data_IF_462766704869
#
_entry.id   IF_462766704869
#
_cell.length_a   1.000
_cell.length_b   1.000
_cell.length_c   1.000
_cell.angle_alpha   90.00
_cell.angle_beta   90.00
_cell.angle_gamma   90.00
#
_symmetry.space_group_name_H-M   'P 1'
#
loop_
_entity.id
_entity.type
_entity.pdbx_description
1 polymer ?
#
# COMPACT_ATOMS: atom_id res chain seq x y z
N UNK A 1 -0.92 0.53 17.66
CA UNK A 1 -1.34 -0.84 17.51
C UNK A 1 -2.59 -0.63 18.34
N UNK A 2 -3.58 -1.28 18.20
CA UNK A 2 -4.79 -1.65 18.29
C UNK A 2 -5.62 -2.82 17.83
N UNK A 3 -6.77 -3.03 18.36
CA UNK A 3 -7.28 -4.22 18.29
C UNK A 3 -8.59 -3.84 17.53
N UNK A 4 -9.55 -4.98 16.37
CA UNK A 4 -10.35 -5.14 16.27
C UNK A 4 -10.68 -5.79 14.25
N UNK A 5 -11.38 -5.24 13.68
CA UNK A 5 -11.77 -5.65 12.46
C UNK A 5 -10.69 -4.72 11.45
N UNK A 6 -10.50 -5.64 10.09
CA UNK A 6 -9.72 -4.81 9.05
C UNK A 6 -10.88 -5.00 8.00
N UNK A 7 -10.98 -3.79 7.13
CA UNK A 7 -11.89 -3.24 6.26
C UNK A 7 -11.56 -3.50 4.99
N UNK A 8 -11.92 -3.80 3.54
CA UNK A 8 -11.48 -3.56 2.12
C UNK A 8 -12.69 -2.79 1.77
N UNK A 9 -12.24 -2.13 0.88
CA UNK A 9 -13.33 -1.13 -0.11
C UNK A 9 -14.05 -1.88 -0.91
N UNK A 10 -13.66 -2.27 -1.95
CA UNK A 10 -14.14 -2.52 -2.87
C UNK A 10 -15.40 -3.78 -2.38
N UNK A 11 -15.35 -4.79 -1.82
CA UNK A 11 -16.62 -5.72 -1.35
C UNK A 11 -17.21 -5.05 0.05
N UNK A 12 -17.12 -4.31 0.49
CA UNK A 12 -17.06 -4.03 2.30
C UNK A 12 -16.80 -5.27 2.82
N UNK A 13 -16.08 -6.21 2.42
CA UNK A 13 -15.42 -6.97 3.13
C UNK A 13 -14.74 -6.82 4.90
N UNK A 14 -15.09 -7.63 5.76
CA UNK A 14 -14.31 -7.41 6.63
C UNK A 14 -14.27 -8.43 7.52
N UNK A 15 -12.79 -8.41 8.21
CA UNK A 15 -12.06 -9.92 9.17
C UNK A 15 -12.80 -9.86 10.27
N UNK A 16 -12.45 -11.33 10.81
CA UNK A 16 -12.49 -11.30 11.89
C UNK A 16 -12.02 -10.38 13.05
N UNK A 17 -12.37 -10.25 14.61
CA UNK A 17 -11.55 -9.49 15.14
C UNK A 17 -10.35 -9.94 15.53
N UNK A 18 -9.58 -9.09 14.99
CA UNK A 18 -8.05 -9.33 15.30
C UNK A 18 -7.61 -9.12 16.66
N UNK A 19 -6.70 -9.71 17.36
CA UNK A 19 -5.65 -9.53 18.62
C UNK A 19 -4.98 -8.32 18.78
N UNK A 20 -4.33 -8.01 17.83
CA UNK A 20 -3.68 -7.11 17.84
C UNK A 20 -3.19 -6.66 15.81
N UNK A 21 -3.63 -5.10 15.76
CA UNK A 21 -3.01 -4.69 14.57
C UNK A 21 -2.45 -4.03 14.73
N UNK A 22 -0.81 -3.92 14.01
CA UNK A 22 -0.03 -3.21 13.89
C UNK A 22 -0.63 -2.49 12.36
N UNK A 23 -0.76 -1.08 12.22
CA UNK A 23 -0.98 -0.13 11.09
C UNK A 23 -0.48 1.35 11.48
N UNK A 24 -0.36 2.08 10.54
CA UNK A 24 0.21 3.51 10.12
C UNK A 24 -0.74 4.24 10.07
N UNK A 25 -1.07 4.96 11.01
CA UNK A 25 -1.91 6.14 10.72
C UNK A 25 -1.81 7.41 9.73
N UNK A 26 -0.72 7.25 9.62
CA UNK A 26 -0.41 8.25 8.50
C UNK A 26 -0.95 8.12 6.73
N UNK A 27 -1.08 6.40 6.36
CA UNK A 27 -1.78 6.31 5.29
C UNK A 27 -3.10 6.66 5.32
N UNK A 28 -3.99 5.91 6.64
CA UNK A 28 -5.05 5.47 6.47
C UNK A 28 -5.39 6.12 8.21
N UNK A 29 -6.37 6.77 8.73
CA UNK A 29 -6.51 6.80 10.12
C UNK A 29 -7.85 5.56 10.19
N UNK A 30 -8.07 4.60 11.36
CA UNK A 30 -8.80 3.79 11.81
C UNK A 30 -10.07 4.50 12.10
N UNK A 31 -11.35 4.23 11.55
CA UNK A 31 -12.46 4.30 12.15
C UNK A 31 -12.81 4.27 13.44
N UNK A 32 -13.60 4.86 14.15
CA UNK A 32 -14.20 4.14 15.33
C UNK A 32 -15.52 3.32 15.06
N UNK A 33 -16.03 2.39 15.45
CA UNK A 33 -17.23 1.38 15.42
C UNK A 33 -17.81 1.63 16.41
N UNK A 34 -17.13 1.11 17.67
CA UNK A 34 -17.97 1.38 18.89
C UNK A 34 -16.42 1.90 20.32
N UNK A 35 -16.64 2.17 21.18
CA UNK A 35 -15.97 2.70 22.40
C UNK A 35 -14.72 1.97 22.89
N UNK A 36 -14.60 0.40 22.12
CA UNK A 36 -13.75 -0.59 22.16
C UNK A 36 -13.40 -1.38 20.82
N UNK A 37 -14.12 -1.30 19.43
CA UNK A 37 -13.82 -1.73 18.83
C UNK A 37 -13.11 -0.91 17.30
N UNK A 38 -12.48 -0.96 16.94
CA UNK A 38 -11.36 0.18 15.52
C UNK A 38 -11.91 -0.62 14.02
N UNK A 39 -12.10 -0.15 13.56
CA UNK A 39 -12.86 -0.69 11.88
C UNK A 39 -11.47 0.15 11.08
N UNK A 40 -10.01 -1.06 10.80
CA UNK A 40 -9.05 -0.45 10.26
C UNK A 40 -9.22 -0.48 8.70
N UNK A 41 -9.10 0.37 7.52
CA UNK A 41 -8.88 0.11 6.27
C UNK A 41 -7.67 -0.65 5.87
N UNK A 42 -8.01 -1.87 5.10
CA UNK A 42 -7.10 -2.37 4.86
C UNK A 42 -5.27 -1.98 4.44
N UNK A 43 -5.54 -0.67 3.84
CA UNK A 43 -4.10 -0.20 2.93
C UNK A 43 -3.01 0.70 4.47
N UNK A 44 -4.03 0.72 6.02
CA UNK A 44 -3.34 0.89 6.56
C UNK A 44 -2.72 0.14 7.58
N UNK A 45 -3.08 -1.12 7.42
CA UNK A 45 -3.02 -2.38 8.07
C UNK A 45 -1.18 -3.10 7.71
N UNK A 46 -0.47 -2.91 8.43
CA UNK A 46 0.97 -3.14 8.23
C UNK A 46 0.90 -4.91 9.02
N UNK A 47 0.32 -5.38 9.94
CA UNK A 47 0.34 -6.54 10.56
C UNK A 47 -0.70 -7.28 11.60
N UNK A 48 -1.68 -8.02 11.20
CA UNK A 48 -2.08 -9.06 12.44
C UNK A 48 -2.18 -9.55 12.59
N UNK A 49 -1.46 -9.78 13.97
CA UNK A 49 -1.00 -10.67 14.71
C UNK A 49 -2.24 -11.28 15.79
N UNK A 50 -2.41 -12.14 15.85
CA UNK A 50 -3.03 -13.43 16.34
C UNK A 50 -1.99 -13.83 17.64
N UNK A 51 -2.78 -13.78 18.38
CA UNK A 51 -2.35 -13.98 19.79
C UNK A 51 -2.67 -15.56 20.98
N UNK A 52 -1.71 -16.49 20.94
CA UNK A 52 -2.72 -17.38 21.88
C UNK A 52 -1.69 -17.56 23.27
N UNK A 53 -2.84 -18.24 24.27
CA UNK A 53 -2.07 -18.86 25.48
C UNK A 53 -1.33 -19.89 25.11
N UNK A 54 -1.68 -20.96 25.01
CA UNK A 54 -0.98 -22.07 24.19
C UNK A 54 -1.99 -22.50 22.54
N UNK A 55 -0.56 -22.75 22.09
CA UNK A 55 -0.60 -22.94 20.55
C UNK A 55 -1.11 -24.39 20.21
N UNK A 56 -2.35 -24.73 19.92
CA UNK A 56 -2.19 -25.88 19.31
C UNK A 56 -2.58 -26.13 17.59
N UNK A 57 -2.56 -27.77 17.19
CA UNK A 57 -2.71 -27.39 16.16
C UNK A 57 -3.85 -26.83 14.99
N UNK A 58 -4.51 -27.03 16.17
CA UNK A 58 -6.04 -26.40 15.62
C UNK A 58 -6.24 -25.09 15.51
N UNK A 59 -5.57 -24.75 16.40
CA UNK A 59 -5.36 -22.83 16.29
C UNK A 59 -4.27 -22.44 15.33
N UNK A 60 -3.36 -23.09 14.52
CA UNK A 60 -2.76 -22.84 13.73
C UNK A 60 -3.44 -23.15 12.27
N UNK A 61 -4.36 -23.79 12.23
CA UNK A 61 -5.26 -24.24 11.48
C UNK A 61 -6.03 -23.27 10.96
N UNK A 62 -6.90 -22.50 12.10
CA UNK A 62 -7.54 -21.33 12.12
C UNK A 62 -7.16 -20.11 11.74
N UNK A 63 -5.77 -19.97 12.41
CA UNK A 63 -4.90 -18.96 11.45
C UNK A 63 -4.88 -18.81 10.25
N UNK A 64 -4.57 -20.02 9.55
CA UNK A 64 -4.26 -19.84 8.40
C UNK A 64 -5.38 -19.71 7.32
N UNK A 65 -6.90 -20.37 8.22
CA UNK A 65 -8.00 -19.50 7.49
C UNK A 65 -8.33 -18.05 7.43
N UNK A 66 -7.80 -17.50 8.92
CA UNK A 66 -8.47 -16.44 9.04
C UNK A 66 -7.27 -15.62 7.85
N UNK A 67 -5.97 -15.59 8.01
CA UNK A 67 -4.66 -15.02 6.80
C UNK A 67 -4.65 -15.54 5.57
N UNK A 68 -5.46 -16.80 5.22
CA UNK A 68 -6.09 -16.98 3.82
C UNK A 68 -7.34 -15.77 3.33
N UNK A 69 -8.18 -15.75 4.42
CA UNK A 69 -9.41 -14.95 3.88
C UNK A 69 -8.55 -13.48 4.06
N UNK A 70 -7.78 -12.81 4.61
CA UNK A 70 -7.08 -11.64 4.57
C UNK A 70 -5.85 -11.11 3.38
N UNK A 71 -5.58 -12.60 2.79
CA UNK A 71 -4.96 -12.54 1.66
C UNK A 71 -5.91 -12.37 0.45
N UNK A 72 -7.38 -12.74 0.54
CA UNK A 72 -8.32 -11.89 -0.54
C UNK A 72 -8.49 -10.56 -0.50
N UNK A 73 -8.28 -9.90 0.07
CA UNK A 73 -8.68 -8.15 0.49
C UNK A 73 -7.85 -7.92 -0.55
N UNK A 74 -8.84 -6.64 -0.99
CA UNK A 74 -8.49 -5.89 -2.53
C UNK A 74 -7.69 -4.47 -1.58
N UNK A 75 -7.13 -4.01 -2.50
CA UNK A 75 -6.38 -2.84 -1.98
C UNK A 75 -6.17 -1.40 -2.53
N UNK A 76 -6.99 -0.71 -2.35
CA UNK A 76 -7.05 0.78 -3.27
C UNK A 76 -5.62 1.06 -3.40
N UNK A 77 -5.43 1.74 -4.61
CA UNK A 77 -3.81 2.36 -5.53
C UNK A 77 -3.82 3.83 -4.33
N UNK A 78 -2.45 4.21 -3.62
CA UNK A 78 -2.18 4.78 -3.33
C UNK A 78 -1.03 6.00 -3.80
N UNK A 79 -1.36 5.97 -5.57
CA UNK A 79 -0.79 6.69 -6.40
C UNK A 79 -1.76 6.90 -7.57
N UNK A 80 -1.48 8.52 -7.62
CA UNK A 80 -2.34 9.23 -8.84
C UNK A 80 -1.55 9.35 -9.75
N UNK A 81 -1.82 9.85 -10.89
CA UNK A 81 -1.45 10.50 -12.25
C UNK A 81 -1.26 12.02 -12.03
N UNK A 82 -0.82 12.68 -12.97
CA UNK A 82 -1.16 14.06 -13.22
C UNK A 82 -2.71 14.65 -13.46
N UNK A 83 -3.51 13.74 -13.99
CA UNK A 83 -4.83 14.34 -13.66
C UNK A 83 -5.63 13.84 -12.51
N UNK A 84 -4.96 13.02 -11.72
CA UNK A 84 -5.14 13.03 -10.18
C UNK A 84 -6.19 11.33 -10.62
N UNK A 85 -5.84 10.88 -11.27
CA UNK A 85 -6.15 9.34 -11.75
C UNK A 85 -5.76 8.81 -10.97
N UNK A 86 -6.59 7.97 -10.14
CA UNK A 86 -5.67 6.54 -9.91
C UNK A 86 -4.84 5.39 -10.68
N UNK A 87 -3.37 4.89 -10.17
CA UNK A 87 -2.35 4.17 -10.97
C UNK A 87 -2.45 3.02 -10.03
N UNK A 88 -2.28 1.95 -10.54
CA UNK A 88 -1.41 0.47 -10.01
C UNK A 88 -0.35 0.53 -10.12
N UNK A 89 0.04 0.06 -9.12
CA UNK A 89 1.22 -0.31 -8.61
C UNK A 89 1.62 -1.64 -7.89
N UNK A 90 2.49 -2.10 -7.09
CA UNK A 90 2.69 -3.45 -6.90
C UNK A 90 2.54 -2.45 -4.86
N UNK A 91 1.86 -3.43 -4.40
CA UNK A 91 1.13 -3.62 -3.12
C UNK A 91 1.93 -4.55 -2.34
N UNK A 92 2.36 -4.69 -1.44
CA UNK A 92 2.72 -5.29 -0.24
C UNK A 92 1.91 -5.99 0.56
N UNK A 93 1.34 -7.51 0.04
CA UNK A 93 0.24 -7.50 1.34
C UNK A 93 0.24 -7.34 2.46
N UNK A 94 -0.66 -6.86 3.64
CA UNK A 94 -0.95 -7.76 5.48
C UNK A 94 -0.06 -9.11 5.46
N UNK A 95 1.05 -8.73 6.78
CA UNK A 95 1.58 -9.70 7.05
C UNK A 95 0.78 -10.26 8.14
N UNK A 96 0.08 -11.77 8.43
CA UNK A 96 -0.74 -12.45 9.28
C UNK A 96 0.54 -13.07 9.87
N UNK A 97 0.37 -12.95 11.37
CA UNK A 97 1.61 -13.60 12.48
C UNK A 97 0.99 -14.06 13.31
N UNK A 98 1.83 -15.33 13.95
CA UNK A 98 1.17 -15.66 14.91
C UNK A 98 1.72 -15.55 16.43
N UNK A 99 1.42 -15.03 17.31
CA UNK A 99 2.64 -14.91 18.64
C UNK A 99 1.50 -15.82 19.76
N UNK A 100 2.39 -17.03 20.06
CA UNK A 100 2.17 -18.06 21.58
C UNK A 100 2.70 -17.40 22.62
N UNK A 101 2.09 -17.74 23.78
CA UNK A 101 2.83 -18.08 25.05
C UNK A 101 3.62 -19.14 25.33
N UNK A 102 3.04 -20.19 25.09
CA UNK A 102 3.45 -21.97 25.37
C UNK A 102 2.68 -22.32 23.81
N UNK A 103 3.16 -23.98 23.75
CA UNK A 103 2.95 -24.98 22.71
C UNK A 103 2.45 -26.00 22.96
N UNK A 104 1.70 -26.91 22.91
CA UNK A 104 1.23 -28.30 23.15
C UNK A 104 2.08 -29.28 22.67
N UNK A 105 2.75 -28.70 21.43
CA UNK A 105 4.14 -29.52 20.93
C UNK A 105 5.38 -30.07 21.79
N UNK A 106 5.21 -31.27 22.18
CA UNK A 106 6.27 -32.11 23.00
C UNK A 106 7.59 -33.17 22.21
N UNK A 107 8.48 -32.43 23.43
CA UNK A 107 9.42 -33.34 22.25
C UNK A 107 10.38 -32.07 21.23
N UNK A 108 11.52 -32.51 20.93
CA UNK A 108 12.18 -31.36 20.29
C UNK A 108 12.41 -31.83 18.83
N UNK A 109 11.90 -32.76 18.12
CA UNK A 109 11.92 -33.57 17.05
C UNK A 109 10.78 -32.45 15.68
N UNK A 110 10.11 -32.02 16.13
CA UNK A 110 9.48 -31.33 15.98
C UNK A 110 9.08 -30.08 16.22
N UNK A 111 9.27 -29.14 15.29
CA UNK A 111 9.05 -27.53 15.20
C UNK A 111 7.84 -26.98 14.28
N UNK A 112 7.46 -25.95 15.12
CA UNK A 112 5.75 -25.28 14.93
C UNK A 112 5.89 -25.03 13.08
N UNK A 113 6.75 -24.87 12.56
CA UNK A 113 6.92 -24.29 11.11
C UNK A 113 6.47 -25.43 10.29
N UNK A 114 7.23 -26.65 10.83
CA UNK A 114 6.76 -27.94 10.39
C UNK A 114 5.66 -28.62 10.56
N UNK A 115 5.17 -28.17 12.08
CA UNK A 115 4.07 -28.52 12.35
C UNK A 115 2.67 -27.45 11.50
N UNK A 116 3.01 -26.24 10.75
CA UNK A 116 1.96 -25.69 10.21
C UNK A 116 2.31 -26.01 8.68
N UNK A 117 3.56 -26.28 8.29
CA UNK A 117 3.77 -26.98 7.06
C UNK A 117 2.51 -28.36 6.54
N UNK A 118 2.41 -28.75 7.63
CA UNK A 118 1.21 -30.05 7.82
C UNK A 118 -0.27 -29.46 7.64
N UNK A 119 -0.78 -28.54 7.49
CA UNK A 119 -1.75 -27.46 7.19
C UNK A 119 -2.13 -27.38 5.53
N UNK A 120 -0.94 -26.39 5.19
CA UNK A 120 -1.19 -26.30 3.66
C UNK A 120 -0.32 -26.81 2.63
N UNK A 121 0.60 -27.87 3.48
CA UNK A 121 1.53 -28.47 1.59
C UNK A 121 0.50 -29.53 1.14
N UNK A 122 -0.20 -30.49 2.00
CA UNK A 122 -0.91 -31.64 1.79
C UNK A 122 -2.55 -30.79 0.83
N UNK A 123 -2.77 -29.93 1.01
CA UNK A 123 -3.66 -29.01 0.25
C UNK A 123 -3.22 -28.65 -1.07
N UNK A 124 -2.05 -28.23 -1.07
CA UNK A 124 -1.33 -27.89 -2.43
C UNK A 124 -1.68 -26.19 -2.32
N UNK A 125 -1.37 -25.66 -1.01
CA UNK A 125 -1.63 -24.20 -1.07
C UNK A 125 -0.43 -23.47 0.00
N UNK A 126 -0.72 -22.07 -0.54
CA UNK A 126 0.49 -21.22 0.11
C UNK A 126 0.62 -21.24 1.10
N UNK A 127 1.88 -20.81 2.48
CA UNK A 127 1.71 -20.80 3.58
C UNK A 127 1.29 -19.29 3.55
N UNK A 128 0.27 -18.63 4.12
CA UNK A 128 -0.69 -17.61 4.46
C UNK A 128 -0.24 -16.66 5.88
N UNK A 129 0.56 -17.44 6.77
CA UNK A 129 1.12 -17.06 8.07
C UNK A 129 2.67 -16.61 7.57
N UNK A 130 3.15 -15.51 8.02
CA UNK A 130 4.46 -14.61 7.67
C UNK A 130 5.50 -15.12 8.91
N UNK A 131 5.13 -15.63 10.09
CA UNK A 131 5.51 -16.10 11.16
C UNK A 131 4.72 -16.45 11.85
N UNK A 132 5.82 -16.89 12.89
CA UNK A 132 5.32 -18.11 14.18
C UNK A 132 6.23 -17.60 15.40
N UNK A 133 5.53 -17.03 16.59
CA UNK A 133 6.63 -17.05 17.48
C UNK A 133 6.06 -17.88 18.85
N UNK A 134 6.78 -18.82 19.18
CA UNK A 134 6.20 -19.47 20.86
C UNK A 134 7.05 -19.17 21.51
N UNK A 135 6.82 -17.91 22.78
CA UNK A 135 7.80 -17.19 23.71
C UNK A 135 8.33 -18.64 24.66
N UNK A 136 9.61 -18.89 25.14
CA UNK A 136 10.72 -19.37 25.87
C UNK A 136 10.98 -20.80 24.80
N UNK A 137 10.59 -20.65 23.60
CA UNK A 137 10.52 -22.10 22.40
C UNK A 137 11.11 -21.79 20.96
N UNK A 138 10.96 -20.73 20.51
CA UNK A 138 11.00 -20.57 19.02
C UNK A 138 10.55 -19.81 18.22
N UNK A 139 10.65 -18.97 17.51
CA UNK A 139 10.87 -18.36 16.32
C UNK A 139 11.35 -18.44 15.02
N UNK A 140 9.98 -18.80 13.95
CA UNK A 140 9.97 -18.61 12.57
C UNK A 140 9.44 -17.83 11.44
N UNK A 141 9.96 -17.84 10.74
CA UNK A 141 9.29 -16.54 9.58
C UNK A 141 9.53 -17.49 7.72
N UNK A 142 8.88 -16.71 6.67
CA UNK A 142 8.90 -17.47 6.02
C UNK A 142 9.42 -16.39 5.04
N UNK A 143 10.65 -16.34 4.37
CA UNK A 143 11.55 -15.81 3.56
C UNK A 143 10.65 -15.85 2.40
N UNK A 144 9.85 -16.59 2.04
CA UNK A 144 9.16 -16.39 0.78
C UNK A 144 9.57 -18.16 -0.27
N UNK A 145 10.94 -18.72 0.26
CA UNK A 145 11.63 -19.79 -0.14
C UNK A 145 11.27 -20.69 0.65
N UNK A 146 11.48 -20.41 2.04
CA UNK A 146 11.65 -21.79 3.44
C UNK A 146 11.36 -20.73 4.44
N UNK A 147 11.24 -21.82 5.50
CA UNK A 147 11.20 -21.50 6.85
C UNK A 147 12.18 -20.94 7.51
N UNK A 148 12.68 -20.10 7.98
CA UNK A 148 13.38 -19.68 8.62
C UNK A 148 13.92 -19.51 10.24
N UNK A 149 14.37 -20.34 10.79
CA UNK A 149 14.28 -20.60 12.16
C UNK A 149 15.40 -19.64 12.88
N UNK A 150 15.02 -19.32 13.88
CA UNK A 150 16.20 -18.21 14.61
C UNK A 150 16.50 -19.04 15.91
N UNK A 151 17.83 -19.47 15.99
CA UNK A 151 18.26 -20.19 16.80
C UNK A 151 18.17 -19.30 18.78
N UNK A 152 17.78 -20.45 19.24
CA UNK A 152 17.49 -19.43 20.85
C UNK A 152 18.99 -19.66 21.77
N UNK A 153 19.45 -19.04 21.63
CA UNK A 153 21.03 -19.26 22.68
C UNK A 153 20.90 -18.57 23.97
N UNK A 154 19.74 -17.43 24.12
CA UNK A 154 19.70 -16.66 25.54
C UNK A 154 18.08 -16.68 25.66
N UNK A 155 17.40 -16.32 26.53
CA UNK A 155 16.43 -16.31 26.86
C UNK A 155 15.59 -15.27 26.53
N UNK A 156 14.36 -15.50 25.83
CA UNK A 156 13.68 -13.83 24.81
C UNK A 156 14.22 -14.07 23.69
N UNK A 157 15.50 -14.63 22.91
CA UNK A 157 15.81 -14.89 21.80
C UNK A 157 14.57 -15.00 20.51
N UNK A 158 13.37 -15.83 21.06
CA UNK A 158 12.46 -15.45 19.74
C UNK A 158 11.66 -14.64 20.41
N UNK A 159 11.38 -14.06 21.01
CA UNK A 159 10.79 -12.86 21.46
C UNK A 159 11.16 -11.39 20.58
N UNK A 160 12.86 -11.83 20.71
CA UNK A 160 13.77 -10.53 20.26
C UNK A 160 13.45 -10.78 18.39
N UNK A 161 13.69 -11.96 18.21
CA UNK A 161 13.57 -12.37 16.82
C UNK A 161 12.51 -12.42 16.44
N UNK A 162 11.10 -12.30 16.49
CA UNK A 162 10.24 -11.91 16.44
C UNK A 162 9.88 -10.41 15.90
N UNK A 163 10.38 -9.69 17.68
CA UNK A 163 10.39 -8.09 17.34
C UNK A 163 10.97 -7.57 15.71
N UNK A 164 12.24 -8.10 16.09
CA UNK A 164 13.32 -8.09 14.90
C UNK A 164 12.76 -8.51 13.54
N UNK A 165 12.20 -9.03 13.28
CA UNK A 165 11.35 -9.66 12.06
C UNK A 165 10.22 -8.51 11.43
N UNK A 166 9.41 -8.22 12.88
CA UNK A 166 8.60 -7.30 12.76
C UNK A 166 8.91 -5.53 12.18
N UNK A 167 9.88 -5.10 12.91
CA UNK A 167 10.70 -4.03 12.77
C UNK A 167 11.44 -3.88 11.70
N UNK A 168 11.90 -4.99 11.19
CA UNK A 168 12.55 -5.26 9.38
C UNK A 168 12.22 -4.80 8.06
N UNK A 169 10.71 -5.80 8.85
CA UNK A 169 9.76 -5.81 7.95
C UNK A 169 8.53 -4.74 7.44
N UNK A 170 8.11 -3.80 8.28
CA UNK A 170 6.99 -3.55 8.81
C UNK A 170 7.17 -2.26 7.83
N UNK A 171 8.12 -1.38 7.74
CA UNK A 171 8.29 -0.05 6.32
C UNK A 171 8.49 -0.76 5.49
N UNK A 172 8.66 -1.60 4.60
CA UNK A 172 8.76 -2.22 3.28
C UNK A 172 6.81 -2.45 2.78
N UNK A 173 6.27 -3.16 3.91
CA UNK A 173 4.61 -2.93 3.60
C UNK A 173 4.18 -1.45 3.49
N UNK A 174 4.52 -0.17 4.53
CA UNK A 174 4.05 0.72 4.23
C UNK A 174 4.46 2.19 3.47
N UNK A 175 5.64 1.28 2.99
CA UNK A 175 6.01 2.44 1.89
C UNK A 175 5.25 2.08 0.49
N UNK A 176 4.66 0.67 0.55
CA UNK A 176 4.10 0.22 -0.54
C UNK A 176 2.59 0.90 -0.84
N UNK A 177 2.10 1.38 0.14
CA UNK A 177 0.99 1.81 0.33
C UNK A 177 0.27 3.27 -0.09
N UNK A 178 1.46 4.79 -0.12
CA UNK A 178 1.53 5.48 -0.62
C UNK A 178 0.28 6.41 -0.03
N UNK A 179 -0.38 6.94 -0.32
CA UNK A 179 -1.93 7.98 -0.35
C UNK A 179 -2.98 7.58 -0.70
N UNK A 180 -3.95 6.57 0.00
CA UNK A 180 -4.94 6.07 -0.48
C UNK A 180 -5.82 7.33 -0.44
N UNK A 181 -6.77 6.90 -1.12
CA UNK A 181 -7.91 8.33 -0.82
C UNK A 181 -8.61 7.84 0.38
N UNK A 182 -8.81 8.38 1.78
CA UNK A 182 -10.11 8.23 2.82
C UNK A 182 -11.50 8.02 2.27
N UNK A 183 -11.35 9.42 1.59
CA UNK A 183 -12.96 9.46 0.96
C UNK A 183 -13.45 8.21 -0.20
N UNK A 184 -12.56 7.42 -0.46
CA UNK A 184 -13.28 5.90 -0.77
C UNK A 184 -14.37 4.91 0.33
N UNK A 185 -13.71 5.23 1.42
CA UNK A 185 -14.46 4.82 2.75
C UNK A 185 -15.53 5.51 3.53
N UNK A 186 -15.79 6.83 3.30
CA UNK A 186 -16.45 7.88 4.11
C UNK A 186 -17.16 8.11 3.10
N UNK A 187 -17.36 8.54 1.50
CA UNK A 187 -18.22 8.87 0.46
C UNK A 187 -19.09 7.71 0.42
N UNK A 188 -20.25 7.70 0.50
CA UNK A 188 -21.42 6.82 -0.23
C UNK A 188 -21.54 6.85 -1.55
N UNK A 189 -21.59 5.31 -2.55
CA UNK A 189 -21.80 5.26 -3.45
C UNK A 189 -23.08 6.01 -4.41
N UNK A 190 -22.60 6.50 -4.91
CA UNK A 190 -23.62 6.91 -5.82
C UNK A 190 -23.49 8.03 -7.05
N UNK A 191 -23.73 8.05 -7.79
CA UNK A 191 -23.85 9.29 -9.23
C UNK A 191 -23.57 10.42 -8.82
N UNK A 192 -22.11 10.96 -8.89
CA UNK A 192 -21.82 12.30 -8.83
C UNK A 192 -22.44 13.38 -9.43
N UNK A 193 -22.98 13.91 -9.31
CA UNK A 193 -23.92 15.00 -9.97
C UNK A 193 -22.93 16.46 -10.60
N UNK A 194 -22.88 16.60 -11.57
CA UNK A 194 -21.64 17.77 -12.41
C UNK A 194 -22.78 18.85 -12.56
N UNK A 195 -22.15 19.64 -11.18
CA UNK A 195 -22.55 20.98 -10.97
C UNK A 195 -22.15 22.28 -12.20
N UNK A 196 -22.39 23.46 -11.82
CA UNK A 196 -21.96 24.49 -13.18
C UNK A 196 -20.52 24.69 -13.11
N UNK A 197 -19.60 24.61 -14.08
CA UNK A 197 -18.75 24.99 -14.69
C UNK A 197 -18.02 26.37 -13.52
N UNK A 198 -16.87 26.01 -12.94
CA UNK A 198 -16.64 27.01 -12.04
C UNK A 198 -14.93 27.69 -12.83
N UNK A 199 -14.81 26.76 -13.76
CA UNK A 199 -13.65 27.23 -14.32
C UNK A 199 -12.91 26.64 -15.55
N UNK A 200 -12.52 27.27 -16.40
CA UNK A 200 -11.87 26.36 -17.48
C UNK A 200 -10.17 25.72 -17.08
N UNK A 201 -10.44 24.28 -16.99
CA UNK A 201 -8.83 24.33 -16.77
C UNK A 201 -8.09 23.98 -18.10
N UNK A 202 -6.86 24.81 -18.38
CA UNK A 202 -6.23 24.50 -19.37
C UNK A 202 -4.62 23.74 -19.14
N UNK A 203 -5.11 22.70 -19.62
CA UNK A 203 -4.07 21.52 -20.13
C UNK A 203 -3.09 22.06 -21.66
N UNK A 204 -1.82 21.54 -20.99
CA UNK A 204 -0.67 21.53 -21.97
C UNK A 204 0.04 20.02 -22.37
N UNK A 205 -0.56 19.95 -23.59
CA UNK A 205 0.35 18.37 -24.32
C UNK A 205 1.78 18.53 -23.90
N UNK A 206 2.30 17.96 -23.17
CA UNK A 206 3.99 17.70 -23.34
C UNK A 206 4.75 16.00 -24.05
N UNK A 207 5.68 16.10 -24.73
CA UNK A 207 6.49 15.23 -25.05
C UNK A 207 7.26 14.90 -25.00
N UNK A 208 8.07 14.04 -24.41
CA UNK A 208 9.05 13.68 -24.16
C UNK A 208 10.22 13.98 -25.52
N UNK A 209 11.16 14.32 -24.53
CA UNK A 209 12.53 14.93 -25.75
C UNK A 209 13.23 13.65 -26.09
N UNK A 210 13.17 12.55 -25.39
CA UNK A 210 14.20 11.11 -25.52
C UNK A 210 13.09 9.97 -26.50
N UNK A 211 12.20 9.51 -25.67
CA UNK A 211 11.11 8.78 -25.89
C UNK A 211 9.74 8.93 -26.86
N UNK A 212 9.40 9.90 -27.18
CA UNK A 212 8.49 10.75 -27.49
C UNK A 212 6.89 10.36 -26.90
N UNK A 213 7.16 9.95 -25.78
CA UNK A 213 6.01 9.62 -24.72
C UNK A 213 5.34 11.26 -24.76
N UNK A 214 3.86 11.27 -24.72
CA UNK A 214 2.82 11.93 -24.73
C UNK A 214 2.23 11.71 -23.44
N UNK A 215 2.27 13.43 -22.65
CA UNK A 215 0.93 12.97 -21.40
C UNK A 215 0.40 14.10 -21.71
N UNK A 216 -0.58 14.73 -20.72
CA UNK A 216 -1.00 16.31 -20.63
C UNK A 216 -0.91 16.90 -19.16
N UNK A 217 -0.38 17.53 -18.54
CA UNK A 217 -0.22 18.60 -17.52
C UNK A 217 -0.99 19.77 -17.35
N UNK A 218 -1.34 19.70 -16.20
CA UNK A 218 -1.81 21.25 -15.57
C UNK A 218 -0.67 21.99 -15.29
N UNK A 219 -0.19 22.88 -15.72
CA UNK A 219 1.32 23.45 -14.72
C UNK A 219 0.51 24.42 -13.77
N UNK A 220 1.59 24.01 -12.66
CA UNK A 220 0.49 24.92 -11.64
C UNK A 220 2.40 25.18 -10.85
N UNK A 221 2.49 26.38 -10.60
CA UNK A 221 3.42 27.35 -9.88
C UNK A 221 3.36 27.79 -9.22
N UNK A 222 3.56 27.90 -7.48
CA UNK A 222 2.95 28.85 -6.91
C UNK A 222 3.81 30.07 -6.44
N UNK A 223 5.16 30.32 -7.07
CA UNK A 223 6.44 30.83 -7.15
C UNK A 223 5.74 31.75 -8.06
N UNK A 224 5.03 31.67 -9.22
CA UNK A 224 4.61 32.47 -10.26
C UNK A 224 3.81 33.45 -10.09
N UNK A 225 3.70 34.59 -9.84
CA UNK A 225 2.39 35.58 -9.74
C UNK A 225 2.01 35.91 -10.68
N UNK A 226 2.78 36.63 -11.92
CA UNK A 226 2.38 36.50 -12.98
C UNK A 226 3.38 35.97 -13.95
N UNK A 227 3.31 35.36 -15.31
CA UNK A 227 4.30 34.79 -16.24
C UNK A 227 3.78 35.05 -17.55
N UNK A 228 4.15 35.44 -18.46
CA UNK A 228 3.85 34.78 -20.18
C UNK A 228 5.13 34.55 -20.85
N UNK A 229 5.26 33.05 -21.28
CA UNK A 229 6.25 32.61 -22.14
C UNK A 229 5.61 32.55 -23.12
N UNK A 230 6.61 33.08 -24.08
CA UNK A 230 6.31 33.05 -25.91
C UNK A 230 7.94 31.39 -26.12
N UNK A 231 7.48 30.33 -26.14
CA UNK A 231 8.26 29.52 -26.23
C UNK A 231 7.98 28.31 -25.62
N UNK A 232 8.88 27.32 -25.42
CA UNK A 232 8.59 26.28 -24.84
C UNK A 232 8.50 26.07 -23.06
N UNK A 233 7.00 25.47 -22.92
CA UNK A 233 7.76 25.14 -21.92
C UNK A 233 8.40 23.74 -21.07
N UNK A 234 9.34 23.79 -20.01
CA UNK A 234 10.23 22.31 -19.89
C UNK A 234 9.52 22.19 -18.33
N UNK A 235 9.09 20.87 -18.39
CA UNK A 235 8.72 20.30 -16.95
C UNK A 235 9.69 19.63 -16.35
N UNK A 236 9.57 20.08 -14.73
CA UNK A 236 10.65 19.64 -13.99
C UNK A 236 10.95 17.87 -13.55
N UNK A 237 9.71 17.48 -13.75
CA UNK A 237 9.63 16.03 -13.56
C UNK A 237 9.77 15.38 -14.90
N UNK A 238 10.56 14.24 -14.82
CA UNK A 238 11.31 13.47 -15.69
C UNK A 238 10.25 12.62 -16.34
N UNK A 239 10.64 12.25 -17.59
CA UNK A 239 9.78 11.14 -18.36
C UNK A 239 9.65 10.01 -16.76
N UNK A 240 8.21 9.69 -16.95
CA UNK A 240 8.77 8.21 -16.05
C UNK A 240 8.95 7.11 -16.89
N UNK A 241 9.12 6.86 -18.15
CA UNK A 241 10.18 5.51 -18.51
C UNK A 241 11.20 5.83 -18.85
N UNK A 242 11.87 6.76 -19.34
CA UNK A 242 13.36 7.64 -19.46
C UNK A 242 14.07 8.28 -19.29
N UNK A 243 13.27 8.74 -17.53
CA UNK A 243 14.17 9.84 -16.84
C UNK A 243 14.37 11.59 -18.11
N UNK A 244 13.81 11.26 -19.43
CA UNK A 244 14.11 12.29 -20.22
C UNK A 244 13.29 13.32 -19.75
N UNK A 245 13.59 14.38 -20.59
CA UNK A 245 12.91 16.03 -20.40
C UNK A 245 11.53 15.89 -20.97
N UNK A 246 10.21 16.49 -20.17
CA UNK A 246 8.88 16.90 -20.97
C UNK A 246 9.42 18.10 -21.22
N UNK A 247 8.50 18.27 -22.39
CA UNK A 247 8.48 19.88 -23.31
C UNK A 247 6.96 19.76 -23.98
N UNK A 248 6.49 20.98 -23.70
CA UNK A 248 5.12 21.12 -24.54
C UNK A 248 5.73 21.75 -26.07
N UNK A 249 4.95 21.85 -26.85
CA UNK A 249 5.34 22.36 -27.80
C UNK A 249 5.49 23.92 -27.84
N UNK A 250 6.08 24.53 -28.96
CA UNK A 250 6.37 26.24 -28.64
C UNK A 250 4.87 26.79 -29.30
N UNK A 251 4.55 27.62 -27.77
CA UNK A 251 3.02 28.39 -28.03
C UNK A 251 3.62 30.07 -27.06
N UNK A 252 2.28 29.94 -27.21
CA UNK A 252 2.15 31.24 -25.90
C UNK A 252 1.24 30.88 -24.60
N UNK A 253 1.92 31.17 -23.43
CA UNK A 253 1.00 30.50 -22.10
C UNK A 253 1.37 31.59 -21.05
N UNK A 254 0.14 31.77 -20.63
CA UNK A 254 -0.36 32.98 -19.61
C UNK A 254 -0.37 32.70 -18.31
N UNK A 255 0.44 32.41 -17.02
CA UNK A 255 0.41 32.70 -15.97
C UNK A 255 -0.66 33.51 -14.83
N UNK A 256 -1.42 33.08 -14.31
CA UNK A 256 -1.77 33.94 -13.19
C UNK A 256 -2.20 33.33 -11.80
N UNK A 257 -1.45 33.70 -10.79
CA UNK A 257 -1.53 33.36 -9.54
C UNK A 257 -0.97 32.22 -9.47
N UNK A 258 0.01 31.63 -10.13
CA UNK A 258 0.69 30.60 -10.59
C UNK A 258 0.10 29.54 -11.24
N UNK A 259 -1.31 29.89 -11.50
CA UNK A 259 -2.38 29.19 -12.92
C UNK A 259 -2.29 29.34 -14.23
N UNK A 260 -1.82 28.87 -15.09
CA UNK A 260 -2.17 29.27 -16.44
C UNK A 260 -3.58 29.30 -16.88
N UNK A 261 -3.56 30.40 -17.12
CA UNK A 261 -5.17 30.80 -17.97
C UNK A 261 -5.22 30.91 -19.31
N UNK A 262 -3.97 30.75 -19.97
CA UNK A 262 -4.14 30.62 -21.51
C UNK A 262 -2.83 30.48 -21.99
N UNK A 263 -3.54 29.26 -23.29
CA UNK A 263 -2.19 28.87 -24.22
C UNK A 263 -3.09 28.66 -25.52
N UNK A 264 -1.56 28.46 -26.42
CA UNK A 264 -1.98 28.37 -27.85
C UNK A 264 -0.50 27.94 -28.49
N UNK A 265 -0.56 27.26 -28.95
CA UNK A 265 0.73 26.72 -29.96
C UNK A 265 0.83 27.45 -31.22
N UNK A 266 1.96 27.42 -31.44
CA UNK A 266 2.31 27.87 -32.70
C UNK A 266 2.01 27.28 -33.67
N UNK A 267 1.37 27.02 -35.09
CA UNK A 267 2.04 26.38 -36.35
C UNK A 267 2.96 25.98 -36.57
N UNK A 268 3.17 24.94 -36.07
CA UNK A 268 4.49 24.27 -37.35
C UNK A 268 4.43 24.43 -38.32
N UNK A 269 5.21 25.73 -38.88
CA UNK A 269 5.53 25.93 -40.42
C UNK A 269 6.73 24.91 -40.93
N UNK A 270 6.04 23.70 -41.37
CA UNK A 270 6.71 23.06 -42.50
C UNK A 270 7.25 23.48 -43.66
N UNK A 271 8.27 23.71 -43.65
CA UNK A 271 9.39 24.30 -44.80
C UNK A 271 9.11 23.13 -45.93
N UNK A 272 8.02 23.17 -46.94
CA UNK A 272 8.12 22.67 -48.13
C UNK A 272 9.44 22.60 -48.71
N UNK A 273 10.57 21.48 -49.02
CA UNK A 273 11.36 21.49 -48.92
C UNK A 273 11.49 20.79 -50.72
#
# INVERSE_FOLDING_TARGET
>A
MGTGQIIEQYGGTMSNQMDIILYDRSILPPALYDDSVGIFPIEAVLYAIEVKTTLTSSDLSRAHDAAAQLYKFRYLPGIQDVGGKDVHHSIERVRSVIFALNSDLSGNDLNEAQRYEKIYAPKNDIPHLRAICVAGREYWYDDNEHWIGCPVEMEFDEVLGFIGGVTNTYRNVARSRHYPGLGNYIVPFGETLQGPQTGKIIRVNLKCENCEKKTSSKPYSPDIQNLTVNGQLRYKNSCPDCSGTMVSAVGHYEFKKGILQVAWEYPTIESEN
#
